data_IF_156657838083
#
_entry.id   IF_156657838083
#
_cell.length_a   1.000
_cell.length_b   1.000
_cell.length_c   1.000
_cell.angle_alpha   90.00
_cell.angle_beta   90.00
_cell.angle_gamma   90.00
#
_symmetry.space_group_name_H-M   'P 1'
#
loop_
_entity.id
_entity.type
_entity.pdbx_description
1 polymer ?
#
# COMPACT_ATOMS: atom_id res chain seq x y z
N UNK A 1 19.67 -79.17 28.17
CA UNK A 1 20.39 -77.80 28.44
C UNK A 1 21.22 -77.53 27.00
N UNK A 2 22.04 -77.90 26.44
CA UNK A 2 22.48 -77.37 25.35
C UNK A 2 21.99 -77.41 23.88
N UNK A 3 20.38 -77.83 24.09
CA UNK A 3 19.89 -76.95 22.68
C UNK A 3 19.33 -75.94 22.49
N UNK A 4 18.90 -74.91 24.05
CA UNK A 4 18.37 -74.14 24.27
C UNK A 4 18.70 -73.24 23.91
N UNK A 5 20.35 -72.84 24.17
CA UNK A 5 21.39 -71.95 23.72
C UNK A 5 21.40 -71.48 22.31
N UNK A 6 21.24 -73.30 21.92
CA UNK A 6 21.88 -72.70 19.63
C UNK A 6 20.48 -72.24 19.37
N UNK A 7 19.72 -71.91 19.70
CA UNK A 7 18.41 -71.81 19.29
C UNK A 7 18.13 -69.63 19.41
N UNK A 8 18.88 -69.72 20.53
CA UNK A 8 19.02 -67.93 21.12
C UNK A 8 20.04 -67.22 20.11
N UNK A 9 21.37 -68.47 19.59
CA UNK A 9 22.17 -67.88 19.30
C UNK A 9 21.77 -67.41 17.65
N UNK A 10 20.78 -68.58 17.71
CA UNK A 10 20.62 -68.71 15.62
C UNK A 10 19.72 -67.25 15.56
N UNK A 11 18.76 -67.23 16.25
CA UNK A 11 17.80 -65.64 16.30
C UNK A 11 18.12 -64.50 16.74
N UNK A 12 19.35 -64.35 17.26
CA UNK A 12 20.25 -63.01 17.43
C UNK A 12 21.10 -62.75 16.21
N UNK A 13 21.78 -63.96 15.24
CA UNK A 13 21.74 -62.97 14.20
C UNK A 13 20.92 -63.06 13.16
N UNK A 14 19.74 -63.32 12.72
CA UNK A 14 18.99 -62.75 12.50
C UNK A 14 18.64 -61.17 12.23
N UNK A 15 18.34 -60.78 13.45
CA UNK A 15 18.15 -59.39 13.69
C UNK A 15 19.77 -58.72 12.71
N UNK A 16 19.66 -58.54 11.79
CA UNK A 16 20.43 -57.86 10.74
C UNK A 16 19.93 -56.40 10.65
N UNK A 17 20.94 -55.70 11.51
CA UNK A 17 21.06 -54.25 12.20
C UNK A 17 21.45 -53.62 11.03
N UNK A 18 20.53 -53.43 9.71
CA UNK A 18 20.73 -52.34 9.00
C UNK A 18 19.99 -50.90 9.35
N UNK A 19 21.33 -50.46 9.43
CA UNK A 19 21.35 -48.56 8.52
C UNK A 19 22.70 -48.62 7.68
N UNK A 20 22.51 -49.09 6.21
CA UNK A 20 23.93 -48.43 5.19
C UNK A 20 23.66 -47.31 5.25
N UNK A 21 25.27 -46.89 5.09
CA UNK A 21 24.61 -45.06 4.76
C UNK A 21 24.50 -44.85 3.80
N UNK A 22 24.15 -45.65 2.79
CA UNK A 22 23.40 -45.96 1.50
C UNK A 22 21.46 -45.37 1.66
N UNK A 23 21.18 -46.08 2.44
CA UNK A 23 19.74 -46.26 2.85
C UNK A 23 19.28 -44.68 3.75
N UNK A 24 20.57 -44.37 4.41
CA UNK A 24 20.19 -42.93 5.29
C UNK A 24 20.65 -41.88 4.31
N UNK A 25 21.37 -42.04 3.57
CA UNK A 25 21.79 -41.15 2.32
C UNK A 25 20.44 -41.00 1.37
N UNK A 26 19.57 -42.08 0.79
CA UNK A 26 19.28 -42.15 -0.07
C UNK A 26 17.50 -41.54 0.54
N UNK A 27 17.47 -41.83 2.00
CA UNK A 27 15.92 -41.28 2.49
C UNK A 27 16.40 -39.74 2.98
N UNK A 28 17.22 -39.56 2.93
CA UNK A 28 17.60 -37.53 3.62
C UNK A 28 17.73 -37.00 1.95
N UNK A 29 17.99 -37.45 0.66
CA UNK A 29 17.53 -37.02 -0.62
C UNK A 29 16.27 -37.05 -0.57
N UNK A 30 15.39 -38.06 -0.29
CA UNK A 30 14.04 -38.17 -0.54
C UNK A 30 13.30 -36.83 0.05
N UNK A 31 14.08 -37.10 1.35
CA UNK A 31 13.13 -35.87 2.55
C UNK A 31 13.50 -34.64 1.85
N UNK A 32 14.80 -34.65 1.38
CA UNK A 32 15.18 -32.88 0.54
C UNK A 32 14.54 -32.84 -0.69
N UNK A 33 14.18 -33.46 -1.68
CA UNK A 33 13.63 -33.59 -2.79
C UNK A 33 11.90 -33.16 -2.33
N UNK A 34 11.07 -34.03 -1.88
CA UNK A 34 10.24 -34.47 -1.24
C UNK A 34 9.42 -32.70 -0.47
N UNK A 35 10.28 -32.20 0.55
CA UNK A 35 9.95 -30.30 1.33
C UNK A 35 11.05 -29.75 0.52
N UNK A 36 11.52 -29.75 -0.30
CA UNK A 36 12.45 -29.00 -1.02
C UNK A 36 11.90 -28.24 -2.15
N UNK A 37 11.45 -29.17 -3.00
CA UNK A 37 10.57 -28.39 -4.35
C UNK A 37 9.81 -28.10 -4.00
N UNK A 38 8.45 -28.19 -2.81
CA UNK A 38 7.78 -27.56 -2.30
C UNK A 38 7.92 -26.45 -1.91
N UNK A 39 9.27 -26.21 -0.97
CA UNK A 39 9.67 -25.23 -0.18
C UNK A 39 9.99 -23.65 -1.16
N UNK A 40 10.83 -24.48 -2.29
CA UNK A 40 11.86 -23.71 -3.26
C UNK A 40 10.60 -22.94 -4.25
N UNK A 41 9.56 -23.53 -4.26
CA UNK A 41 8.08 -23.43 -5.18
C UNK A 41 7.85 -22.42 -4.52
N UNK A 42 7.53 -22.33 -3.38
CA UNK A 42 6.30 -21.73 -2.25
C UNK A 42 7.55 -20.11 -2.32
N UNK A 43 8.37 -20.73 -2.01
CA UNK A 43 9.64 -18.89 -1.85
C UNK A 43 9.65 -18.17 -2.84
N UNK A 44 9.52 -19.13 -4.53
CA UNK A 44 9.65 -18.27 -5.97
C UNK A 44 8.40 -17.92 -5.66
N UNK A 45 7.30 -18.45 -5.01
CA UNK A 45 5.54 -17.34 -5.43
C UNK A 45 5.72 -16.69 -4.50
N UNK A 46 6.13 -16.70 -3.59
CA UNK A 46 6.39 -15.21 -2.20
C UNK A 46 7.17 -14.57 -2.81
N UNK A 47 7.88 -14.38 -3.84
CA UNK A 47 9.24 -13.66 -4.29
C UNK A 47 8.62 -12.63 -5.42
N UNK A 48 7.64 -13.73 -5.77
CA UNK A 48 7.21 -12.91 -7.41
C UNK A 48 6.18 -12.23 -6.74
N UNK A 49 5.08 -12.76 -6.04
CA UNK A 49 3.90 -11.78 -5.32
C UNK A 49 4.54 -10.51 -5.10
N UNK A 50 5.80 -10.22 -4.24
CA UNK A 50 6.61 -9.55 -3.50
C UNK A 50 7.17 -8.37 -4.58
N UNK A 51 7.12 -8.81 -5.88
CA UNK A 51 7.54 -8.23 -6.95
C UNK A 51 6.52 -7.35 -7.98
N UNK A 52 5.22 -8.07 -7.61
CA UNK A 52 4.32 -7.82 -8.43
C UNK A 52 3.66 -6.76 -7.67
N UNK A 53 3.40 -6.89 -6.54
CA UNK A 53 2.89 -5.91 -5.52
C UNK A 53 4.09 -4.62 -5.66
N UNK A 54 4.82 -4.51 -5.89
CA UNK A 54 6.11 -3.31 -5.39
C UNK A 54 6.18 -2.79 -6.80
N UNK A 55 5.79 -3.82 -7.99
CA UNK A 55 5.44 -2.43 -9.64
C UNK A 55 4.19 -1.96 -9.84
N UNK A 56 2.92 -2.80 -9.08
CA UNK A 56 2.04 -2.01 -8.96
C UNK A 56 1.71 -0.59 -7.69
N UNK A 57 2.36 -0.63 -6.63
CA UNK A 57 2.78 0.44 -5.79
C UNK A 57 3.16 1.10 -6.75
N UNK A 58 4.34 1.24 -7.32
CA UNK A 58 5.37 2.27 -8.33
C UNK A 58 4.13 2.78 -9.57
N UNK A 59 3.41 1.59 -10.09
CA UNK A 59 1.77 2.22 -11.11
C UNK A 59 1.34 3.07 -10.56
N UNK A 60 0.69 2.62 -9.20
CA UNK A 60 -0.46 3.64 -8.57
C UNK A 60 0.40 4.91 -8.31
N UNK A 61 1.72 5.03 -7.95
CA UNK A 61 2.41 6.26 -7.74
C UNK A 61 2.34 7.29 -8.77
N UNK A 62 2.51 6.50 -9.89
CA UNK A 62 2.59 7.60 -11.50
C UNK A 62 1.38 7.80 -11.68
N UNK A 63 -0.29 7.36 -11.39
CA UNK A 63 -1.63 7.55 -11.58
C UNK A 63 -1.95 7.95 -10.47
N UNK A 64 -1.32 8.58 -9.21
CA UNK A 64 -1.51 9.17 -8.08
C UNK A 64 -1.33 10.77 -8.57
N UNK A 65 0.25 10.97 -9.07
CA UNK A 65 0.70 11.95 -9.80
C UNK A 65 -0.04 12.77 -10.36
N UNK A 66 -0.84 12.21 -11.33
CA UNK A 66 -1.64 12.57 -12.35
C UNK A 66 -2.88 13.09 -12.00
N UNK A 67 -3.71 12.78 -10.72
CA UNK A 67 -4.28 12.85 -10.30
C UNK A 67 -4.61 14.29 -9.53
N UNK A 68 -3.18 15.24 -9.36
CA UNK A 68 -2.84 16.25 -8.61
C UNK A 68 -2.43 17.59 -9.21
N UNK A 69 -2.50 17.03 -11.08
CA UNK A 69 -2.42 18.13 -11.84
C UNK A 69 -3.82 18.77 -12.37
N UNK A 70 -4.37 19.37 -11.67
CA UNK A 70 -6.23 19.99 -12.64
C UNK A 70 -5.19 20.58 -13.88
N UNK A 71 -6.27 20.30 -15.34
CA UNK A 71 -5.53 20.78 -16.39
C UNK A 71 -5.52 22.15 -16.71
N UNK A 72 -4.48 22.47 -17.39
CA UNK A 72 -3.93 23.77 -17.14
C UNK A 72 -5.31 24.98 -18.04
N UNK A 73 -5.89 24.29 -18.88
CA UNK A 73 -6.95 24.99 -19.18
C UNK A 73 -7.73 25.49 -18.14
N UNK A 74 -8.38 24.62 -16.72
CA UNK A 74 -8.72 25.33 -15.36
C UNK A 74 -8.39 26.14 -14.69
N UNK A 75 -6.69 25.80 -14.81
CA UNK A 75 -6.25 26.98 -14.09
C UNK A 75 -5.85 28.08 -14.74
N UNK A 76 -6.26 28.38 -16.08
CA UNK A 76 -6.08 29.45 -17.44
C UNK A 76 -7.58 30.30 -16.77
N UNK A 77 -8.55 29.49 -16.34
CA UNK A 77 -9.69 30.45 -16.38
C UNK A 77 -10.00 30.67 -15.03
N UNK A 78 -9.59 30.36 -13.70
CA UNK A 78 -9.49 30.11 -12.92
C UNK A 78 -8.90 31.28 -11.96
N UNK A 79 -8.91 32.12 -11.39
CA UNK A 79 -9.00 33.34 -10.80
C UNK A 79 -7.92 32.58 -9.40
N UNK A 80 -6.80 33.34 -9.17
CA UNK A 80 -5.83 32.84 -7.84
C UNK A 80 -6.53 32.29 -7.00
N UNK A 81 -7.90 33.47 -6.62
CA UNK A 81 -8.40 33.51 -5.37
C UNK A 81 -9.71 32.51 -5.07
N UNK A 82 -10.09 31.94 -6.26
CA UNK A 82 -11.17 30.77 -6.29
C UNK A 82 -10.23 29.66 -6.07
N UNK A 83 -9.12 29.44 -6.83
CA UNK A 83 -8.05 28.64 -6.51
C UNK A 83 -7.87 28.00 -5.23
N UNK A 84 -7.60 29.31 -4.07
CA UNK A 84 -7.06 29.71 -3.06
C UNK A 84 -8.04 28.92 -1.67
N UNK A 85 -9.29 29.10 -2.43
CA UNK A 85 -10.39 28.62 -1.66
C UNK A 85 -10.96 27.01 -1.90
N UNK A 86 -9.82 26.66 -3.41
CA UNK A 86 -10.31 24.94 -3.74
C UNK A 86 -11.48 24.91 -4.71
N UNK A 87 -12.03 26.06 -4.95
CA UNK A 87 -13.09 25.52 -5.77
C UNK A 87 -11.95 25.88 -7.56
N UNK A 88 -12.73 25.53 -8.45
CA UNK A 88 -12.75 26.01 -10.17
C UNK A 88 -14.20 26.99 -10.56
N UNK A 89 -13.58 27.26 -11.46
CA UNK A 89 -14.76 28.22 -12.39
C UNK A 89 -15.64 26.88 -13.40
N UNK A 90 -16.62 26.84 -14.00
CA UNK A 90 -18.02 28.02 -12.87
C UNK A 90 -18.43 27.48 -11.98
N UNK A 91 -18.03 28.56 -10.69
CA UNK A 91 -18.77 28.39 -9.49
C UNK A 91 -19.56 29.27 -9.18
N UNK A 92 -20.71 28.67 -8.28
CA UNK A 92 -21.76 29.93 -7.61
C UNK A 92 -21.50 30.56 -6.39
N UNK A 93 -21.82 31.42 -5.97
CA UNK A 93 -21.81 32.86 -4.64
C UNK A 93 -21.68 31.56 -3.52
N UNK A 94 -22.92 30.22 -3.69
CA UNK A 94 -23.32 29.91 -2.38
C UNK A 94 -22.17 28.77 -2.62
N UNK A 95 -21.57 28.52 -3.56
CA UNK A 95 -20.17 27.33 -4.16
C UNK A 95 -19.12 28.05 -2.88
N UNK A 96 -18.59 29.34 -2.80
CA UNK A 96 -17.90 30.04 -1.95
C UNK A 96 -18.02 30.23 -1.19
N UNK A 97 -19.43 30.51 -0.81
CA UNK A 97 -19.43 30.23 0.45
C UNK A 97 -19.31 29.10 1.30
N UNK A 98 -19.66 28.13 0.74
CA UNK A 98 -20.15 26.84 1.73
C UNK A 98 -18.22 26.37 1.56
N UNK A 99 -17.60 26.66 0.50
CA UNK A 99 -16.05 26.31 0.52
C UNK A 99 -15.25 27.38 1.95
N UNK A 100 -16.04 28.83 2.06
CA UNK A 100 -15.32 29.32 3.10
C UNK A 100 -15.69 29.01 4.77
N UNK A 101 -16.86 28.41 4.62
CA UNK A 101 -17.23 28.10 5.91
C UNK A 101 -16.23 26.65 6.34
N UNK A 102 -16.02 26.07 5.39
CA UNK A 102 -14.96 24.64 5.40
C UNK A 102 -13.98 25.03 5.65
N UNK A 103 -13.44 25.72 4.89
CA UNK A 103 -11.69 26.23 5.93
C UNK A 103 -11.69 27.53 6.77
N UNK A 104 -12.59 27.88 7.02
CA UNK A 104 -12.43 28.83 8.43
C UNK A 104 -13.21 27.31 9.22
N UNK A 105 -13.64 26.31 9.87
CA UNK A 105 -13.88 25.62 10.33
C UNK A 105 -12.26 24.97 10.48
N UNK A 106 -11.53 24.78 9.94
CA UNK A 106 -10.05 24.17 9.61
C UNK A 106 -8.83 25.39 9.96
N UNK A 107 -9.35 26.20 9.74
CA UNK A 107 -7.77 27.17 9.42
C UNK A 107 -8.31 28.50 11.14
N UNK A 108 -9.63 28.39 12.05
CA UNK A 108 -9.71 29.50 12.94
C UNK A 108 -8.73 29.35 13.77
N UNK A 109 -8.25 30.37 14.22
CA UNK A 109 -7.42 30.66 15.44
C UNK A 109 -7.95 30.43 16.97
N UNK A 110 -8.94 30.36 16.83
CA UNK A 110 -9.38 30.03 18.42
C UNK A 110 -8.91 28.11 18.66
N UNK A 111 -8.92 27.26 17.61
CA UNK A 111 -7.93 25.86 17.06
C UNK A 111 -6.67 26.01 16.90
N UNK A 112 -6.06 27.59 17.32
CA UNK A 112 -4.68 27.21 17.23
C UNK A 112 -3.97 27.55 15.70
N UNK A 113 -4.81 28.17 15.00
CA UNK A 113 -4.69 28.42 13.77
C UNK A 113 -4.23 29.83 13.66
N UNK A 114 -3.48 29.97 12.40
CA UNK A 114 -2.80 30.95 12.32
C UNK A 114 -3.39 32.59 11.63
N UNK A 115 -3.57 33.51 12.90
CA UNK A 115 -4.42 34.99 12.12
C UNK A 115 -3.83 35.05 11.04
N UNK A 116 -2.78 35.25 10.82
CA UNK A 116 -2.24 35.85 8.99
C UNK A 116 -2.66 34.88 8.20
N UNK A 117 -2.65 33.89 8.29
CA UNK A 117 -3.33 32.69 7.66
C UNK A 117 -4.94 33.00 7.10
N UNK A 118 -5.26 33.37 8.29
CA UNK A 118 -7.08 33.68 8.34
C UNK A 118 -7.90 34.59 7.61
N UNK A 119 -6.79 35.53 7.44
CA UNK A 119 -7.01 37.29 6.88
C UNK A 119 -6.57 36.84 5.40
N UNK A 120 -5.34 36.31 5.11
CA UNK A 120 -5.53 36.18 3.65
C UNK A 120 -6.57 34.85 3.13
N UNK A 121 -7.00 34.40 3.85
CA UNK A 121 -8.50 33.66 3.55
C UNK A 121 -9.20 33.97 3.15
N UNK A 122 -9.73 35.40 3.85
CA UNK A 122 -10.91 36.23 4.11
C UNK A 122 -10.77 37.16 2.67
N UNK A 123 -9.27 37.87 2.70
CA UNK A 123 -8.91 38.42 1.27
C UNK A 123 -9.39 37.63 0.31
N UNK A 124 -8.94 36.55 0.04
CA UNK A 124 -9.02 35.54 -0.73
C UNK A 124 -11.05 35.15 -1.28
N UNK A 125 -11.80 35.13 -0.40
CA UNK A 125 -13.09 34.88 -0.53
C UNK A 125 -13.48 35.98 -0.60
N UNK A 126 -13.81 37.53 -0.45
CA UNK A 126 -14.28 38.79 -1.08
C UNK A 126 -13.50 38.71 -2.01
N UNK A 127 -12.20 38.67 -2.98
CA UNK A 127 -12.00 38.67 -4.41
C UNK A 127 -12.85 37.66 -5.06
N UNK A 128 -13.14 36.47 -4.35
CA UNK A 128 -14.02 35.84 -5.74
C UNK A 128 -15.18 35.51 -5.02
N UNK A 129 -16.08 36.52 -4.34
CA UNK A 129 -17.23 36.62 -4.34
C UNK A 129 -17.64 37.96 -5.44
N UNK A 130 -16.74 38.60 -5.69
CA UNK A 130 -16.54 39.68 -6.14
C UNK A 130 -16.76 39.93 -7.87
N UNK A 131 -16.07 38.58 -8.59
CA UNK A 131 -15.96 37.43 -9.68
C UNK A 131 -16.96 36.90 -9.64
N UNK A 132 -17.51 36.44 -9.39
CA UNK A 132 -18.83 35.48 -9.33
C UNK A 132 -20.20 36.16 -9.11
N UNK A 133 -20.42 37.29 -8.64
CA UNK A 133 -21.42 38.41 -8.95
C UNK A 133 -21.18 38.59 -9.97
N UNK A 134 -20.10 39.26 -10.27
CA UNK A 134 -19.47 40.32 -11.66
C UNK A 134 -19.98 39.60 -12.84
N UNK A 135 -19.75 38.11 -12.79
CA UNK A 135 -20.05 37.37 -14.03
C UNK A 135 -21.57 36.85 -13.91
N UNK A 136 -22.52 37.11 -13.18
CA UNK A 136 -23.68 36.47 -12.83
C UNK A 136 -24.63 37.84 -13.30
N UNK A 137 -24.14 38.86 -13.85
CA UNK A 137 -24.66 40.31 -14.39
C UNK A 137 -24.34 39.98 -16.23
#
# INVERSE_FOLDING_TARGET
>A
MVSYSIVIAAISDSVKIWPDGIDATATAGYLALAFGIPILGYVCMVLDIRAYLRSLRRALMVVTGYRTELPEWVRKRTPRCVLALGLTMPCTAEDVLAAYRRKVKQLHPDRGGNRREFLRLQAHFEQALAIVEGNSR
#
